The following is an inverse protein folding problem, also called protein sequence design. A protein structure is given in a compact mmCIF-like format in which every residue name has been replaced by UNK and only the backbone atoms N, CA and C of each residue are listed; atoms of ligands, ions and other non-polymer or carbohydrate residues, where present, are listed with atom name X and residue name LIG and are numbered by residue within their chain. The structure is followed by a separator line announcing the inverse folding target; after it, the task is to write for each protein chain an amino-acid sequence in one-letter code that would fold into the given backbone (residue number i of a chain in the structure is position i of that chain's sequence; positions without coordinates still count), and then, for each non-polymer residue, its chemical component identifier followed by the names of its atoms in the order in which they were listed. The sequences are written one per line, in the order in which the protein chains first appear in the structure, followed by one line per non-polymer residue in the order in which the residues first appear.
data_IF_273053091429
#
_entry.id   IF_273053091429
#
_cell.length_a   1.000
_cell.length_b   1.000
_cell.length_c   1.000
_cell.angle_alpha   90.00
_cell.angle_beta   90.00
_cell.angle_gamma   90.00
#
_symmetry.space_group_name_H-M   'P 1'
#
loop_
_entity.id
_entity.type
_entity.pdbx_description
1 polymer ?
#
# COMPACT_ATOMS: atom_id res chain seq x y z
N UNK A 1 34.18 -31.37 -0.49
CA UNK A 1 33.72 -30.39 -1.45
C UNK A 1 32.95 -30.21 -2.64
N UNK A 2 31.68 -30.09 -2.38
CA UNK A 2 30.84 -29.79 -3.46
C UNK A 2 30.03 -28.29 -4.07
N UNK A 3 31.47 -27.56 -4.69
CA UNK A 3 31.39 -26.82 -5.22
C UNK A 3 30.00 -26.19 -6.77
N UNK A 4 29.63 -27.48 -7.29
CA UNK A 4 28.70 -27.66 -8.17
C UNK A 4 27.34 -27.19 -8.40
N UNK A 5 26.47 -27.19 -7.33
CA UNK A 5 25.44 -26.15 -7.37
C UNK A 5 25.38 -25.15 -7.51
N UNK A 6 25.31 -24.89 -8.86
CA UNK A 6 24.99 -23.51 -9.89
C UNK A 6 23.76 -22.89 -9.45
N UNK A 7 24.00 -21.74 -8.98
CA UNK A 7 22.55 -20.96 -8.19
C UNK A 7 21.30 -21.54 -8.57
N UNK A 8 21.78 -20.94 -9.83
CA UNK A 8 20.64 -21.23 -11.21
C UNK A 8 19.62 -22.43 -11.08
N UNK A 9 20.35 -23.42 -10.70
CA UNK A 9 19.90 -24.84 -10.66
C UNK A 9 19.33 -24.74 -9.65
N UNK A 10 19.18 -24.01 -8.35
CA UNK A 10 18.88 -24.08 -6.68
C UNK A 10 17.36 -23.31 -7.27
N UNK A 11 17.31 -22.14 -7.77
CA UNK A 11 16.38 -21.00 -8.47
C UNK A 11 15.54 -22.28 -9.14
N UNK A 12 16.02 -22.79 -9.97
CA UNK A 12 15.01 -23.37 -11.14
C UNK A 12 14.45 -24.32 -9.93
N UNK A 13 15.15 -25.48 -9.55
CA UNK A 13 14.24 -26.41 -8.40
C UNK A 13 13.29 -25.56 -7.47
N UNK A 14 13.53 -24.46 -6.78
CA UNK A 14 12.52 -23.19 -5.94
C UNK A 14 11.37 -23.38 -7.24
N UNK A 15 11.55 -22.18 -8.28
CA UNK A 15 10.58 -21.82 -9.36
C UNK A 15 9.69 -23.57 -10.07
N UNK A 16 10.32 -24.43 -10.03
CA UNK A 16 10.40 -25.62 -10.62
C UNK A 16 8.50 -26.40 -9.92
N UNK A 17 8.24 -25.63 -8.99
CA UNK A 17 7.31 -26.54 -8.05
C UNK A 17 5.60 -24.89 -8.81
N UNK A 18 4.75 -25.91 -9.59
CA UNK A 18 3.56 -24.83 -9.93
C UNK A 18 3.13 -24.20 -8.82
N UNK A 19 2.93 -24.58 -7.54
CA UNK A 19 2.36 -23.59 -6.26
C UNK A 19 3.44 -22.76 -6.09
N UNK A 20 4.62 -22.87 -5.88
CA UNK A 20 5.67 -21.90 -5.52
C UNK A 20 5.61 -21.18 -6.74
N UNK A 21 5.30 -21.08 -8.09
CA UNK A 21 5.81 -19.97 -8.96
C UNK A 21 4.41 -19.23 -8.73
N UNK A 22 3.17 -20.08 -8.67
CA UNK A 22 1.54 -19.04 -8.33
C UNK A 22 1.71 -17.87 -7.07
N UNK A 23 2.08 -18.71 -6.23
CA UNK A 23 2.60 -17.92 -4.58
C UNK A 23 3.28 -16.63 -5.20
N UNK A 24 4.15 -16.87 -5.64
CA UNK A 24 5.05 -15.97 -6.49
C UNK A 24 4.57 -14.85 -7.21
N UNK A 25 3.66 -14.91 -8.40
CA UNK A 25 2.59 -14.17 -8.78
C UNK A 25 1.59 -13.17 -7.90
N UNK A 26 1.50 -14.23 -6.99
CA UNK A 26 -0.11 -13.68 -6.22
C UNK A 26 1.07 -12.11 -5.20
N UNK A 27 2.13 -12.14 -4.80
CA UNK A 27 3.15 -11.97 -4.21
C UNK A 27 3.83 -10.86 -4.94
N UNK A 28 3.89 -10.77 -6.67
CA UNK A 28 4.20 -9.62 -7.05
C UNK A 28 3.51 -8.02 -7.23
N UNK A 29 4.34 -7.61 -6.54
CA UNK A 29 3.28 -6.27 -6.08
C UNK A 29 2.38 -6.09 -5.08
N UNK A 30 2.47 -7.18 -4.45
CA UNK A 30 1.83 -6.95 -3.73
C UNK A 30 2.14 -7.77 -1.78
N UNK A 31 1.72 -7.47 -0.94
CA UNK A 31 2.00 -7.70 0.46
C UNK A 31 1.28 -8.26 1.11
N UNK A 32 0.89 -9.45 1.99
CA UNK A 32 -0.27 -10.44 1.98
C UNK A 32 0.52 -11.46 3.24
N UNK A 33 -0.86 -11.83 4.06
CA UNK A 33 -0.72 -12.88 5.26
C UNK A 33 -0.53 -14.09 4.64
N UNK A 34 -0.17 -14.97 5.56
CA UNK A 34 -0.52 -16.08 4.94
C UNK A 34 -2.19 -16.85 4.64
N UNK A 35 -3.22 -16.12 5.55
CA UNK A 35 -4.33 -16.07 5.16
C UNK A 35 -5.12 -16.09 4.55
N UNK A 36 -4.77 -14.71 4.24
CA UNK A 36 -5.05 -14.25 2.59
C UNK A 36 -4.26 -14.98 1.20
N UNK A 37 -3.04 -15.05 1.54
CA UNK A 37 -2.43 -16.33 0.46
C UNK A 37 -3.25 -17.55 0.41
N UNK A 38 -3.72 -18.01 1.32
CA UNK A 38 -4.70 -19.61 1.58
C UNK A 38 -5.75 -19.63 0.67
N UNK A 39 -6.51 -18.14 1.12
CA UNK A 39 -7.86 -17.96 0.49
C UNK A 39 -7.51 -17.79 -1.37
N UNK A 40 -6.46 -16.60 -1.72
CA UNK A 40 -6.13 -16.73 -2.82
C UNK A 40 -5.83 -18.09 -3.46
N UNK A 41 -4.65 -19.23 -3.29
CA UNK A 41 -4.32 -20.15 -3.80
C UNK A 41 -5.60 -21.48 -3.24
N UNK A 42 -6.66 -21.17 -2.15
CA UNK A 42 -7.55 -22.30 -2.23
C UNK A 42 -6.98 -23.20 -1.54
N UNK A 43 -5.86 -23.21 -0.44
CA UNK A 43 -5.51 -24.32 0.12
C UNK A 43 -4.70 -24.29 1.55
N UNK A 44 -4.63 -25.28 2.20
CA UNK A 44 -4.63 -25.01 3.81
C UNK A 44 -3.45 -24.37 4.07
N UNK A 45 -3.11 -23.55 5.16
CA UNK A 45 -2.11 -22.85 5.68
C UNK A 45 -1.10 -24.39 5.64
N UNK A 46 -0.90 -24.83 6.34
CA UNK A 46 -0.14 -26.22 6.76
C UNK A 46 0.78 -26.26 5.11
N UNK A 47 0.18 -26.24 4.10
CA UNK A 47 0.90 -26.29 2.83
C UNK A 47 1.37 -25.42 2.29
N UNK A 48 0.31 -23.89 2.27
CA UNK A 48 0.74 -22.58 2.18
C UNK A 48 2.46 -22.06 3.00
N UNK A 49 2.69 -22.41 4.39
CA UNK A 49 3.47 -22.16 4.82
C UNK A 49 4.76 -22.56 4.76
N UNK A 50 4.44 -23.96 4.06
CA UNK A 50 5.54 -24.79 3.59
C UNK A 50 6.47 -24.29 2.52
N UNK A 51 5.45 -24.16 1.79
CA UNK A 51 6.41 -23.51 -0.10
C UNK A 51 6.78 -22.19 0.66
N UNK A 52 6.04 -20.85 1.41
CA UNK A 52 6.31 -19.91 1.87
C UNK A 52 8.14 -19.54 2.28
N UNK A 53 8.37 -20.62 3.73
CA UNK A 53 9.77 -21.49 3.91
C UNK A 53 10.33 -21.33 3.22
N UNK A 54 10.10 -22.42 1.96
CA UNK A 54 11.37 -22.51 0.75
C UNK A 54 11.71 -21.30 0.43
N UNK A 55 10.50 -20.79 -0.17
CA UNK A 55 10.41 -19.20 -1.14
C UNK A 55 11.59 -18.13 -0.53
N UNK A 56 11.22 -17.90 1.24
CA UNK A 56 11.90 -17.33 2.25
C UNK A 56 13.68 -17.61 2.04
N UNK A 57 13.59 -18.90 2.09
CA UNK A 57 15.07 -19.63 2.43
C UNK A 57 15.86 -19.39 1.04
N UNK A 58 15.33 -19.55 0.20
CA UNK A 58 15.61 -19.55 -1.35
C UNK A 58 15.78 -17.93 -2.02
N UNK A 59 15.69 -17.22 -0.97
CA UNK A 59 15.47 -15.80 -1.18
C UNK A 59 14.76 -14.90 -2.53
N UNK A 60 13.57 -15.63 -2.68
CA UNK A 60 12.61 -15.15 -3.67
C UNK A 60 11.02 -14.13 -2.80
N UNK A 61 11.13 -14.67 -1.83
CA UNK A 61 10.07 -13.66 -1.05
C UNK A 61 10.61 -13.68 0.50
N UNK A 62 10.26 -11.93 0.41
CA UNK A 62 10.52 -11.35 2.02
C UNK A 62 9.39 -11.30 2.88
N UNK A 63 9.64 -11.82 4.36
CA UNK A 63 8.97 -11.80 5.18
C UNK A 63 9.48 -10.89 6.37
N UNK A 64 8.23 -9.89 7.11
CA UNK A 64 8.15 -9.27 8.07
C UNK A 64 7.02 -9.31 9.40
N UNK A 65 7.08 -8.57 9.92
CA UNK A 65 6.26 -9.55 11.18
C UNK A 65 5.08 -7.64 11.28
N UNK A 66 4.08 -8.48 11.08
CA UNK A 66 3.09 -6.89 11.57
C UNK A 66 2.25 -8.00 12.80
N UNK A 67 2.62 -7.09 14.08
CA UNK A 67 1.63 -7.42 15.31
C UNK A 67 1.97 -9.09 15.27
N UNK A 68 0.91 -9.94 15.32
CA UNK A 68 0.88 -11.47 15.53
C UNK A 68 0.44 -12.04 14.04
N UNK A 69 1.08 -11.45 13.37
CA UNK A 69 1.28 -11.75 11.73
C UNK A 69 2.15 -11.97 11.06
N UNK A 70 2.18 -12.84 9.90
CA UNK A 70 3.74 -12.88 8.93
C UNK A 70 2.97 -12.37 7.92
N UNK A 71 3.96 -11.09 7.05
CA UNK A 71 3.62 -10.72 5.69
C UNK A 71 4.31 -10.90 4.79
N UNK A 72 4.16 -11.30 3.83
CA UNK A 72 5.08 -12.20 2.64
C UNK A 72 4.86 -11.00 1.09
N UNK A 73 6.13 -10.97 0.85
CA UNK A 73 6.17 -9.84 -0.53
C UNK A 73 7.10 -10.80 -1.50
N UNK A 74 6.95 -10.15 -2.68
CA UNK A 74 8.18 -10.39 -3.88
C UNK A 74 8.51 -9.37 -3.86
N UNK A 75 10.26 -8.48 -3.83
CA UNK A 75 10.47 -7.27 -4.33
C UNK A 75 11.48 -8.05 -5.52
N UNK A 76 10.81 -7.82 -6.75
CA UNK A 76 11.70 -8.07 -7.72
C UNK A 76 13.07 -7.45 -7.53
N UNK A 77 13.28 -5.93 -7.43
CA UNK A 77 14.43 -5.41 -7.22
C UNK A 77 15.62 -5.55 -6.36
N UNK A 78 15.16 -6.75 -5.09
CA UNK A 78 15.57 -7.21 -4.46
C UNK A 78 16.73 -8.41 -4.81
N UNK A 79 15.84 -9.14 -5.77
CA UNK A 79 16.73 -10.20 -6.32
C UNK A 79 17.96 -9.69 -7.05
N UNK A 80 18.69 -10.79 -7.20
CA UNK A 80 19.67 -10.61 -8.04
C UNK A 80 19.41 -11.01 -9.76
N UNK A 81 20.60 -10.12 -10.79
CA UNK A 81 20.09 -9.95 -12.17
C UNK A 81 19.34 -11.82 -12.70
N UNK A 82 20.42 -12.36 -12.31
CA UNK A 82 20.25 -13.73 -12.88
C UNK A 82 18.29 -14.10 -12.51
N UNK A 83 17.65 -13.83 -11.19
CA UNK A 83 16.66 -14.14 -10.76
C UNK A 83 15.50 -13.82 -11.04
N UNK A 84 15.96 -12.13 -11.56
CA UNK A 84 14.90 -11.34 -11.79
C UNK A 84 14.76 -11.61 -13.44
N UNK A 85 15.74 -12.12 -14.41
CA UNK A 85 15.75 -12.39 -15.30
C UNK A 85 15.39 -13.93 -15.52
N UNK A 86 15.00 -14.94 -14.72
CA UNK A 86 14.52 -15.90 -14.79
C UNK A 86 13.14 -16.32 -14.41
N UNK A 87 12.88 -15.08 -13.36
CA UNK A 87 11.16 -14.90 -13.11
C UNK A 87 10.67 -14.27 -14.10
N UNK A 88 11.26 -13.18 -14.85
CA UNK A 88 10.71 -12.76 -16.19
C UNK A 88 10.19 -13.88 -16.80
N UNK A 89 11.07 -15.11 -17.88
CA UNK A 89 10.44 -16.33 -18.61
C UNK A 89 9.61 -16.94 -17.83
N UNK A 90 9.64 -17.63 -16.85
CA UNK A 90 8.82 -18.26 -15.65
C UNK A 90 7.61 -17.22 -15.67
N UNK A 91 7.25 -16.50 -15.14
CA UNK A 91 6.06 -15.25 -14.88
C UNK A 91 5.31 -15.24 -16.59
N UNK A 92 6.24 -14.94 -17.77
CA UNK A 92 5.38 -14.80 -18.82
C UNK A 92 4.90 -16.12 -19.36
N UNK A 93 5.48 -17.67 -18.97
CA UNK A 93 4.59 -18.56 -19.48
C UNK A 93 3.44 -18.68 -18.18
N UNK A 94 3.63 -18.62 -17.90
CA UNK A 94 2.22 -18.98 -15.82
C UNK A 94 1.55 -17.90 -16.41
N UNK A 95 1.35 -16.68 -16.60
CA UNK A 95 -0.09 -16.00 -16.53
C UNK A 95 -0.49 -16.53 -17.50
N UNK A 96 -0.62 -16.99 -18.87
CA UNK A 96 -1.62 -17.37 -19.59
C UNK A 96 -2.37 -18.73 -18.78
N UNK A 97 -2.42 -19.59 -17.80
CA UNK A 97 -3.06 -20.54 -17.36
C UNK A 97 -4.08 -19.93 -16.54
N UNK A 98 -5.26 -21.33 -16.61
CA UNK A 98 -6.31 -21.34 -16.30
C UNK A 98 -6.61 -20.85 -14.25
N UNK A 99 -5.35 -21.88 -13.87
CA UNK A 99 -5.68 -21.32 -12.52
C UNK A 99 -4.83 -20.47 -12.09
N UNK A 100 -3.80 -19.61 -12.51
CA UNK A 100 -3.68 -18.02 -12.08
C UNK A 100 -4.58 -17.54 -12.44
N UNK A 101 -5.12 -17.24 -13.83
CA UNK A 101 -6.47 -16.46 -13.47
C UNK A 101 -7.53 -16.24 -12.71
N UNK A 102 -7.76 -17.86 -12.12
CA UNK A 102 -8.62 -17.92 -10.97
C UNK A 102 -8.12 -17.51 -9.44
N UNK A 103 -7.00 -17.60 -8.96
CA UNK A 103 -6.16 -16.80 -8.07
C UNK A 103 -5.90 -15.21 -8.05
N UNK A 104 -6.02 -14.90 -9.78
CA UNK A 104 -5.60 -13.09 -9.80
C UNK A 104 -7.23 -12.67 -9.76
N UNK A 105 -8.57 -13.29 -10.03
CA UNK A 105 -10.02 -12.57 -9.56
C UNK A 105 -10.19 -12.85 -7.91
N UNK A 106 -9.52 -14.21 -7.45
CA UNK A 106 -9.51 -14.16 -6.17
C UNK A 106 -9.06 -13.13 -5.24
N UNK A 107 -7.41 -12.66 -5.43
CA UNK A 107 -6.69 -11.63 -5.09
C UNK A 107 -7.10 -10.54 -5.05
N UNK A 108 -7.84 -10.59 -5.95
CA UNK A 108 -8.44 -9.26 -6.66
C UNK A 108 -9.67 -8.67 -5.46
N UNK A 109 -10.19 -9.82 -5.77
CA UNK A 109 -11.72 -9.91 -4.03
C UNK A 109 -11.09 -9.50 -2.95
N UNK A 110 -9.90 -10.45 -2.25
CA UNK A 110 -9.03 -10.56 -1.15
C UNK A 110 -8.82 -8.69 -0.90
N UNK A 111 -8.06 -8.12 -1.66
CA UNK A 111 -7.85 -6.74 -2.19
C UNK A 111 -9.03 -5.92 -1.98
N UNK A 112 -9.88 -5.83 -2.59
CA UNK A 112 -11.13 -5.38 -2.25
C UNK A 112 -11.85 -4.87 -0.84
N UNK A 113 -11.87 -6.91 -0.34
CA UNK A 113 -12.48 -6.34 0.87
C UNK A 113 -11.08 -6.67 2.11
N UNK A 114 -10.23 -6.41 1.72
CA UNK A 114 -9.15 -5.25 2.60
C UNK A 114 -9.35 -3.98 2.65
N UNK A 115 -9.46 -3.31 1.82
CA UNK A 115 -9.82 -2.22 1.51
C UNK A 115 -11.46 -1.76 2.08
N UNK A 116 -12.29 -2.59 2.19
CA UNK A 116 -13.42 -2.14 2.51
C UNK A 116 -13.64 -2.14 4.32
N UNK A 117 -12.78 -3.26 4.86
CA UNK A 117 -12.62 -3.47 6.01
C UNK A 117 -11.40 -2.08 6.85
N UNK A 118 -10.78 -1.87 6.35
CA UNK A 118 -9.76 -0.55 6.32
C UNK A 118 -11.30 0.97 6.14
N UNK A 119 -11.63 0.71 5.31
CA UNK A 119 -12.94 1.55 4.99
C UNK A 119 -13.93 2.02 6.07
N UNK A 120 -14.03 0.75 6.82
CA UNK A 120 -15.25 0.53 7.78
C UNK A 120 -14.60 0.73 9.11
N UNK A 121 -13.28 0.42 9.47
CA UNK A 121 -12.73 1.02 10.39
C UNK A 121 -12.71 2.64 10.42
N UNK A 122 -12.03 3.68 9.45
CA UNK A 122 -12.01 5.07 9.49
C UNK A 122 -13.79 5.22 10.05
N UNK A 123 -14.50 4.63 9.20
CA UNK A 123 -16.30 5.15 9.14
C UNK A 123 -16.31 4.76 10.81
N UNK A 124 -16.00 4.31 11.15
CA UNK A 124 -16.07 3.94 12.89
C UNK A 124 -15.50 4.97 13.63
N UNK A 125 -14.57 5.10 13.21
CA UNK A 125 -13.32 6.25 14.15
C UNK A 125 -13.17 7.45 13.86
N UNK A 126 -13.84 8.13 12.57
CA UNK A 126 -13.78 9.41 12.03
C UNK A 126 -13.97 10.24 13.19
N UNK A 127 -14.56 9.96 14.04
CA UNK A 127 -15.13 11.02 15.42
C UNK A 127 -13.92 11.21 16.61
N UNK A 128 -13.34 9.96 16.69
CA UNK A 128 -12.33 9.81 17.56
C UNK A 128 -11.15 9.85 17.27
N UNK A 129 -10.83 9.70 16.00
CA UNK A 129 -9.81 9.59 15.37
C UNK A 129 -8.82 10.52 15.85
N UNK A 130 -8.90 11.82 15.87
CA UNK A 130 -7.68 12.93 16.34
C UNK A 130 -7.61 12.75 17.71
N UNK A 131 -8.26 12.15 18.42
CA UNK A 131 -8.01 11.96 19.88
C UNK A 131 -6.82 10.30 19.85
N UNK A 132 -7.34 9.73 19.03
CA UNK A 132 -5.87 8.24 18.90
C UNK A 132 -5.06 8.67 18.29
N UNK A 133 -5.39 9.67 17.11
CA UNK A 133 -3.84 9.94 16.57
C UNK A 133 -2.88 11.28 17.77
N UNK A 134 -3.89 11.87 18.71
CA UNK A 134 -2.79 12.55 19.72
C UNK A 134 -2.32 11.70 20.68
N UNK A 135 -2.97 10.86 21.13
CA UNK A 135 -2.40 9.46 22.27
C UNK A 135 -1.40 8.48 21.22
N UNK A 136 -0.99 8.71 20.06
CA UNK A 136 -0.29 7.76 20.09
C UNK A 136 0.96 9.08 18.97
N UNK A 137 0.88 9.71 19.04
CA UNK A 137 1.96 10.58 17.70
C UNK A 137 1.88 11.91 19.09
N UNK A 138 1.64 12.56 18.84
CA UNK A 138 0.95 14.29 20.25
C UNK A 138 0.41 14.75 19.23
N UNK A 139 0.32 16.30 19.87
CA UNK A 139 -0.45 17.20 19.00
C UNK A 139 0.01 18.05 17.86
N UNK A 140 1.40 18.14 17.74
CA UNK A 140 2.03 19.29 17.30
C UNK A 140 3.37 18.58 16.41
N UNK A 141 3.84 17.45 16.33
CA UNK A 141 4.71 17.23 16.00
C UNK A 141 5.13 16.85 14.20
N UNK A 142 4.37 17.21 13.32
CA UNK A 142 3.92 16.95 12.29
C UNK A 142 4.68 17.96 11.25
N UNK A 143 3.82 18.92 11.13
CA UNK A 143 3.94 20.29 10.69
C UNK A 143 4.64 21.92 10.38
N UNK A 144 5.67 21.73 12.00
CA UNK A 144 6.09 23.11 11.96
C UNK A 144 7.40 23.47 11.30
N UNK A 145 7.77 22.27 10.70
CA UNK A 145 9.04 22.73 9.89
C UNK A 145 8.60 22.95 8.44
N UNK A 146 6.99 22.42 8.04
CA UNK A 146 6.94 22.57 6.61
C UNK A 146 6.47 23.66 6.52
N UNK A 147 5.73 24.20 7.52
CA UNK A 147 4.80 25.80 7.36
C UNK A 147 6.39 26.83 7.15
N UNK A 148 7.51 26.72 7.46
CA UNK A 148 8.28 27.73 7.18
C UNK A 148 9.15 27.64 6.31
N UNK A 149 8.83 27.08 5.19
CA UNK A 149 9.07 26.57 3.70
C UNK A 149 8.06 27.10 3.06
N UNK A 150 6.68 27.52 3.22
CA UNK A 150 5.48 27.75 2.31
C UNK A 150 5.75 28.67 2.01
N UNK A 151 4.88 29.16 0.59
CA UNK A 151 4.80 30.12 -0.24
C UNK A 151 3.38 30.56 0.01
N UNK A 152 2.82 31.89 0.54
CA UNK A 152 1.52 32.34 0.37
C UNK A 152 0.96 32.61 -0.85
N UNK A 153 1.47 31.96 -2.04
CA UNK A 153 0.98 32.20 -3.38
C UNK A 153 1.05 30.72 -4.59
N UNK A 154 1.06 29.56 -3.29
CA UNK A 154 0.78 27.83 -3.25
C UNK A 154 -0.77 27.67 -3.40
N UNK A 155 -0.78 26.48 -4.00
CA UNK A 155 -2.04 25.85 -4.00
C UNK A 155 -1.31 23.97 -3.31
N UNK A 156 -1.57 23.65 -2.28
CA UNK A 156 -1.00 23.02 -2.04
C UNK A 156 -2.01 21.62 -1.69
N UNK A 157 -1.59 20.40 -2.11
CA UNK A 157 -2.86 19.21 -1.51
C UNK A 157 -2.46 18.44 -0.69
N UNK A 158 -3.61 18.37 0.12
CA UNK A 158 -3.44 16.77 1.10
C UNK A 158 -4.19 16.32 1.29
N UNK A 159 -3.07 15.20 0.48
CA UNK A 159 -3.56 14.09 -0.18
C UNK A 159 -4.33 12.74 0.88
N UNK A 160 -5.10 12.41 1.57
CA UNK A 160 -5.19 11.09 2.74
C UNK A 160 -5.78 12.55 3.59
N UNK A 161 -6.47 13.18 3.63
CA UNK A 161 -6.68 14.45 4.83
C UNK A 161 -7.18 14.17 5.89
N UNK A 162 -8.06 12.97 5.76
CA UNK A 162 -8.67 12.37 6.95
C UNK A 162 -9.73 13.35 7.33
N UNK A 163 -9.32 14.04 8.83
CA UNK A 163 -10.51 14.84 9.23
C UNK A 163 -9.98 16.50 9.45
N UNK A 164 -9.48 16.33 8.02
CA UNK A 164 -8.63 17.93 7.74
C UNK A 164 -7.60 18.59 8.85
N UNK A 165 -7.27 18.05 9.57
CA UNK A 165 -6.49 18.96 10.78
C UNK A 165 -5.28 19.35 10.01
N UNK A 166 -4.48 18.20 9.17
CA UNK A 166 -3.32 19.35 8.91
C UNK A 166 -4.02 20.33 7.70
N UNK A 167 -5.15 19.95 6.67
CA UNK A 167 -5.39 21.41 5.92
C UNK A 167 -5.31 22.77 6.98
N UNK A 168 -6.24 22.29 8.10
CA UNK A 168 -6.98 24.17 8.61
C UNK A 168 -5.53 24.12 8.95
N UNK A 169 -4.37 23.51 9.28
CA UNK A 169 -3.02 24.18 9.87
C UNK A 169 -2.05 24.83 8.66
N UNK A 170 -2.51 24.55 7.84
CA UNK A 170 -2.08 24.70 5.95
C UNK A 170 -2.59 25.97 5.44
N UNK A 171 -3.67 25.97 5.59
CA UNK A 171 -5.06 27.03 5.30
C UNK A 171 -4.72 28.61 5.63
N UNK A 172 -4.02 29.22 6.83
CA UNK A 172 -3.61 30.56 6.86
C UNK A 172 -2.53 30.88 6.18
N UNK A 173 -1.58 29.57 5.64
CA UNK A 173 -0.36 30.42 4.92
C UNK A 173 0.14 30.34 3.05
N UNK A 174 -1.02 29.69 2.55
CA UNK A 174 -0.86 29.49 1.46
C UNK A 174 -1.99 29.54 0.69
N UNK A 175 -2.17 30.04 -0.67
CA UNK A 175 -3.37 30.45 -1.79
C UNK A 175 -4.47 29.52 -1.67
N UNK A 176 -4.38 28.25 -1.75
CA UNK A 176 -5.25 27.21 -1.74
C UNK A 176 -5.09 25.83 -1.01
N UNK A 177 -5.77 25.43 -0.42
CA UNK A 177 -5.65 24.15 0.14
C UNK A 177 -6.75 23.26 -0.60
N UNK A 178 -6.14 21.84 -1.49
CA UNK A 178 -6.90 21.32 -1.54
C UNK A 178 -6.36 19.63 -1.07
N UNK A 179 -7.65 19.32 -0.20
CA UNK A 179 -8.09 18.19 0.80
C UNK A 179 -8.72 17.34 -0.31
N UNK A 180 -7.95 15.93 -0.25
CA UNK A 180 -8.50 14.92 -0.64
C UNK A 180 -8.33 13.82 0.01
N UNK A 181 -9.50 12.88 0.13
CA UNK A 181 -10.23 11.76 1.13
C UNK A 181 -11.02 10.55 0.39
N UNK A 182 -11.15 9.14 0.73
CA UNK A 182 -11.27 8.38 0.05
C UNK A 182 -12.26 8.19 0.93
N UNK A 183 -12.57 8.24 2.35
CA UNK A 183 -14.03 8.11 3.04
C UNK A 183 -14.54 9.44 3.12
N UNK A 184 -16.02 9.40 2.75
CA UNK A 184 -16.73 10.38 2.71
C UNK A 184 -17.12 10.49 4.32
N UNK A 185 -17.35 9.64 5.47
CA UNK A 185 -17.25 9.92 6.69
C UNK A 185 -16.34 10.89 7.06
N UNK A 186 -14.90 10.45 7.01
CA UNK A 186 -13.63 11.60 7.10
C UNK A 186 -13.88 12.71 6.38
N UNK A 187 -14.60 12.89 5.26
CA UNK A 187 -14.84 14.21 4.33
C UNK A 187 -16.07 15.01 5.23
N UNK A 188 -17.10 14.08 6.02
CA UNK A 188 -17.56 14.68 6.86
C UNK A 188 -17.16 16.04 7.54
N UNK A 189 -16.54 14.96 8.56
CA UNK A 189 -16.00 15.48 9.63
C UNK A 189 -15.02 17.06 8.73
N UNK A 190 -13.92 16.72 8.53
CA UNK A 190 -12.95 18.08 7.72
C UNK A 190 -13.91 18.75 6.87
N UNK A 191 -15.08 18.99 6.53
CA UNK A 191 -16.16 19.94 6.22
C UNK A 191 -16.18 20.51 7.60
N UNK A 192 -16.85 20.32 8.12
CA UNK A 192 -17.18 20.56 9.94
C UNK A 192 -15.58 21.28 10.29
N UNK A 193 -14.67 20.65 10.27
CA UNK A 193 -13.56 21.33 10.58
C UNK A 193 -13.37 22.50 9.83
N UNK A 194 -12.90 22.62 8.62
CA UNK A 194 -12.66 23.62 7.72
C UNK A 194 -13.53 24.60 6.95
N UNK A 195 -14.74 24.42 7.54
CA UNK A 195 -16.11 25.17 7.41
C UNK A 195 -15.70 26.69 7.89
N UNK A 196 -14.63 27.25 8.54
CA UNK A 196 -13.98 28.38 8.39
C UNK A 196 -13.49 29.11 7.69
N UNK A 197 -12.37 27.91 6.78
CA UNK A 197 -11.17 28.52 5.85
C UNK A 197 -11.94 28.26 4.60
N UNK A 198 -11.86 29.85 4.40
CA UNK A 198 -12.57 29.88 2.46
C UNK A 198 -11.56 29.57 1.74
N UNK A 199 -10.49 29.09 1.77
CA UNK A 199 -9.67 28.71 0.77
C UNK A 199 -9.23 27.50 0.64
N UNK A 200 -10.21 26.13 1.21
CA UNK A 200 -9.96 24.78 1.25
C UNK A 200 -11.14 24.48 0.19
N UNK A 201 -10.35 23.47 -0.44
CA UNK A 201 -11.45 22.48 -1.45
C UNK A 201 -11.38 21.47 -1.70
N UNK A 202 -12.47 20.72 -1.07
CA UNK A 202 -12.85 19.65 -0.38
C UNK A 202 -13.30 18.15 -1.48
N UNK A 203 -12.49 17.90 -2.14
CA UNK A 203 -12.89 16.05 -2.60
C UNK A 203 -12.33 15.15 -2.25
N UNK A 204 -13.64 13.87 -3.23
CA UNK A 204 -13.50 12.69 -2.81
C UNK A 204 -12.65 12.06 -3.84
N UNK A 205 -11.85 11.48 -3.54
CA UNK A 205 -10.79 10.42 -4.08
C UNK A 205 -10.05 9.52 -3.92
N UNK A 206 -9.51 8.43 -4.13
CA UNK A 206 -8.47 7.49 -3.55
C UNK A 206 -6.87 8.00 -4.01
N UNK A 207 -5.92 7.72 -3.28
CA UNK A 207 -4.68 8.10 -3.82
C UNK A 207 -4.20 7.38 -4.91
N UNK A 208 -4.60 5.96 -5.65
CA UNK A 208 -4.62 5.43 -7.17
C UNK A 208 -5.19 6.59 -8.25
N UNK A 209 -6.17 7.46 -8.02
CA UNK A 209 -6.88 8.10 -8.74
C UNK A 209 -7.03 9.64 -7.76
N UNK A 210 -6.01 10.01 -7.58
CA UNK A 210 -6.43 11.68 -7.03
C UNK A 210 -7.42 12.39 -8.35
N UNK A 211 -8.35 13.18 -7.65
CA UNK A 211 -9.15 13.83 -8.58
C UNK A 211 -8.40 15.22 -8.02
N UNK A 212 -6.89 15.65 -8.72
CA UNK A 212 -5.96 17.02 -9.02
C UNK A 212 -5.67 16.55 -10.53
N UNK A 213 -5.39 17.58 -11.00
CA UNK A 213 -5.10 18.42 -12.65
C UNK A 213 -2.97 17.95 -12.28
N UNK A 214 -2.58 17.48 -13.33
CA UNK A 214 -1.42 16.72 -13.23
C UNK A 214 -0.78 18.56 -13.62
N UNK A 215 0.40 18.55 -12.68
CA UNK A 215 0.90 19.96 -12.88
C UNK A 215 0.21 21.15 -12.37
N UNK A 216 -0.60 21.07 -11.09
CA UNK A 216 -1.61 22.23 -11.11
C UNK A 216 -1.45 22.15 -9.73
N UNK A 217 -0.61 21.87 -8.76
CA UNK A 217 0.09 21.96 -7.73
C UNK A 217 1.48 22.30 -7.37
N UNK A 218 1.93 23.00 -6.20
CA UNK A 218 3.41 23.69 -5.89
C UNK A 218 4.00 22.67 -5.11
N UNK A 219 3.02 21.61 -3.98
CA UNK A 219 3.18 20.79 -3.14
C UNK A 219 2.05 19.70 -2.90
N UNK A 220 2.26 18.60 -2.74
CA UNK A 220 1.73 17.25 -1.99
C UNK A 220 2.02 17.02 -0.78
N UNK A 221 1.22 16.90 -0.08
CA UNK A 221 0.95 15.91 1.18
C UNK A 221 0.75 14.76 1.19
N UNK A 222 1.50 13.88 1.88
CA UNK A 222 1.00 12.64 2.46
C UNK A 222 1.57 12.17 4.03
N UNK A 223 0.16 12.57 4.68
CA UNK A 223 0.14 12.27 6.14
C UNK A 223 -0.42 10.94 6.76
N UNK A 224 0.70 10.01 7.39
CA UNK A 224 -0.07 8.96 7.78
C UNK A 224 -1.16 8.01 6.99
N UNK A 225 -0.98 8.19 5.49
CA UNK A 225 -1.60 7.78 4.60
C UNK A 225 -0.97 6.35 3.93
N UNK A 226 -0.09 6.55 3.53
CA UNK A 226 0.71 5.96 2.35
C UNK A 226 0.79 4.52 3.18
N UNK A 227 0.71 3.98 4.19
CA UNK A 227 0.68 2.41 4.92
C UNK A 227 -1.15 2.03 4.58
N UNK A 228 -2.31 2.54 4.18
CA UNK A 228 -3.33 2.31 3.85
C UNK A 228 -3.04 1.75 2.50
N UNK A 229 -1.59 2.36 1.50
CA UNK A 229 -2.09 1.62 -0.34
C UNK A 229 -1.55 0.42 -0.02
N UNK A 230 -1.63 -0.49 -1.05
CA UNK A 230 -1.66 -1.24 -0.95
C UNK A 230 0.25 -1.52 -2.08
N UNK A 231 0.81 -0.47 -3.13
CA UNK A 231 1.74 -0.15 -3.22
C UNK A 231 1.99 0.96 -3.57
N UNK A 232 2.74 1.75 -2.41
CA UNK A 232 3.11 3.17 -2.14
C UNK A 232 4.20 4.14 -3.65
N UNK A 233 4.37 3.44 -3.87
CA UNK A 233 5.65 3.44 -4.80
C UNK A 233 4.77 3.59 -6.47
N UNK A 234 3.40 3.02 -6.68
CA UNK A 234 2.43 3.44 -7.44
C UNK A 234 1.89 4.45 -7.39
N UNK A 235 1.64 5.40 -6.08
CA UNK A 235 0.85 6.33 -5.93
C UNK A 235 2.34 7.27 -6.22
N UNK A 236 3.13 7.65 -5.78
CA UNK A 236 4.22 8.71 -5.91
C UNK A 236 4.43 8.95 -7.29
N UNK A 237 4.11 8.69 -8.25
CA UNK A 237 4.25 8.71 -9.55
C UNK A 237 4.24 10.56 -9.73
#
# INVERSE_FOLDING_TARGET
MNQLASPVLSHLNVLGDPLRSRLLLVLDGQTLSVGELCDVVQLPQSTVSRHLKTLTDGGWAQVRRDGTSRLYSLVIGDLDDASAELWRVVRAQLVATPAVAQDRARLDRVLADRRTQSAAFFSRTAGEWDDVRDDLFGSSFHLQGALAVLDPAWVVADLGCGTGRTAAALAPFVAQVIAVDASAEMLGAARERLAACGNVDIRQGALEAVPVATGSVDLALLVLVLHHVGDPLAVLR
#
